data_IF_397156621093
#
_entry.id   IF_397156621093
#
_cell.length_a   1.000
_cell.length_b   1.000
_cell.length_c   1.000
_cell.angle_alpha   90.00
_cell.angle_beta   90.00
_cell.angle_gamma   90.00
#
_symmetry.space_group_name_H-M   'P 1'
#
loop_
_entity.id
_entity.type
_entity.pdbx_description
1 polymer ?
#
# COMPACT_ATOMS: atom_id res chain seq x y z
N UNK A 1 -9.93 6.33 12.33
CA UNK A 1 -9.90 5.37 11.61
C UNK A 1 -8.77 5.88 10.02
N UNK A 2 -9.37 6.79 9.37
CA UNK A 2 -8.50 7.00 8.50
C UNK A 2 -6.63 7.00 8.48
N UNK A 3 -6.41 6.97 9.10
CA UNK A 3 -4.76 6.41 9.99
C UNK A 3 -4.50 5.34 9.73
N UNK A 4 -5.16 4.39 10.19
CA UNK A 4 -4.77 2.65 10.03
C UNK A 4 -5.48 2.26 8.49
N UNK A 5 -6.00 3.22 7.69
CA UNK A 5 -6.18 2.53 6.71
C UNK A 5 -5.08 3.03 5.47
N UNK A 6 -4.42 4.18 5.88
CA UNK A 6 -3.40 5.10 5.44
C UNK A 6 -1.66 4.10 5.63
N UNK A 7 -2.13 3.66 6.50
CA UNK A 7 -0.78 2.64 7.38
C UNK A 7 -0.85 1.32 6.62
N UNK A 8 -2.03 0.74 6.31
CA UNK A 8 -2.06 -0.49 5.60
C UNK A 8 -1.94 -0.36 4.18
N UNK A 9 -2.51 1.27 3.51
CA UNK A 9 -2.54 1.16 1.83
C UNK A 9 -0.64 1.32 1.78
N UNK A 10 -0.15 2.41 2.35
CA UNK A 10 1.55 2.07 2.57
C UNK A 10 2.17 0.35 2.24
N UNK A 11 1.56 -0.17 3.67
CA UNK A 11 2.41 -1.83 3.23
C UNK A 11 1.79 -2.07 2.42
N UNK A 12 0.54 -2.00 1.80
CA UNK A 12 0.14 -2.99 0.76
C UNK A 12 1.34 -2.21 -0.51
N UNK A 13 0.88 -1.51 -0.63
CA UNK A 13 2.16 -0.64 -1.87
C UNK A 13 3.42 -1.53 -1.50
N UNK A 14 4.14 -0.73 -0.56
CA UNK A 14 5.17 -1.59 -0.36
C UNK A 14 5.40 -2.93 -0.48
N UNK A 15 4.95 -3.74 -0.62
CA UNK A 15 4.92 -5.36 -0.81
C UNK A 15 4.12 -5.65 -1.72
N UNK A 16 3.74 -5.01 -2.52
CA UNK A 16 3.12 -4.90 -4.43
C UNK A 16 4.83 -4.71 -4.79
N UNK A 17 5.69 -3.70 -4.88
CA UNK A 17 6.66 -2.99 -5.40
C UNK A 17 7.80 -3.51 -5.14
N UNK A 18 8.14 -4.50 -3.68
CA UNK A 18 8.64 -5.71 -3.44
C UNK A 18 8.55 -7.10 -4.28
N UNK A 19 6.93 -7.06 -4.52
CA UNK A 19 6.78 -8.54 -5.16
C UNK A 19 6.86 -8.49 -6.59
N UNK A 20 6.92 -7.11 -7.11
CA UNK A 20 7.29 -6.84 -8.69
C UNK A 20 8.96 -7.16 -8.39
N UNK A 21 9.67 -6.65 -7.60
CA UNK A 21 10.88 -6.76 -7.71
C UNK A 21 11.40 -8.65 -7.72
N UNK A 22 10.67 -8.76 -6.71
CA UNK A 22 11.00 -10.25 -6.56
C UNK A 22 10.62 -11.25 -7.74
N UNK A 23 9.48 -11.39 -8.02
CA UNK A 23 9.01 -11.83 -9.49
C UNK A 23 9.88 -11.91 -10.44
N UNK A 24 10.48 -10.66 -10.51
CA UNK A 24 11.56 -10.59 -11.89
C UNK A 24 12.84 -10.69 -11.65
N UNK A 25 12.95 -10.71 -10.75
CA UNK A 25 14.53 -11.42 -9.81
C UNK A 25 14.78 -12.62 -9.94
N UNK A 26 13.46 -13.46 -9.37
CA UNK A 26 12.91 -15.12 -9.66
C UNK A 26 13.79 -15.85 -11.11
N UNK A 27 12.72 -14.70 -11.90
CA UNK A 27 12.53 -15.00 -13.01
C UNK A 27 14.29 -14.70 -14.03
N UNK A 28 14.83 -14.13 -13.67
CA UNK A 28 16.22 -13.70 -14.20
C UNK A 28 17.09 -12.65 -13.23
N UNK A 29 17.80 -14.28 -12.91
CA UNK A 29 18.69 -14.02 -11.54
C UNK A 29 20.13 -13.28 -12.19
N UNK A 30 19.89 -12.41 -13.21
CA UNK A 30 21.19 -11.74 -14.11
C UNK A 30 21.09 -10.37 -13.56
N UNK A 31 20.22 -10.22 -13.13
CA UNK A 31 19.35 -8.75 -12.81
C UNK A 31 19.52 -8.43 -11.21
N UNK A 32 20.40 -9.23 -10.48
CA UNK A 32 20.71 -8.78 -9.10
C UNK A 32 21.95 -8.05 -9.51
N UNK A 33 22.52 -7.89 -10.47
CA UNK A 33 23.66 -7.18 -10.75
C UNK A 33 25.28 -7.85 -10.39
N UNK A 34 25.94 -7.66 -10.73
CA UNK A 34 27.13 -8.42 -11.29
C UNK A 34 28.28 -7.75 -9.77
N UNK A 35 28.06 -6.84 -8.83
CA UNK A 35 28.82 -5.65 -8.03
C UNK A 35 27.58 -6.18 -6.51
N UNK A 36 27.06 -7.88 -6.29
CA UNK A 36 26.74 -8.03 -5.56
C UNK A 36 27.25 -9.30 -4.93
N UNK A 37 27.88 -9.27 -4.00
CA UNK A 37 28.68 -10.21 -3.15
C UNK A 37 27.89 -11.18 -2.22
N UNK A 38 28.01 -12.62 -2.45
CA UNK A 38 27.23 -13.87 -2.13
C UNK A 38 28.35 -14.15 -0.63
N UNK A 39 27.65 -14.51 0.55
CA UNK A 39 28.93 -14.53 1.42
C UNK A 39 29.59 -15.98 1.26
N UNK A 40 30.21 -16.36 1.30
CA UNK A 40 31.25 -17.82 1.61
C UNK A 40 30.38 -19.00 2.14
N UNK A 41 29.53 -18.75 3.15
CA UNK A 41 28.51 -18.83 4.17
C UNK A 41 27.51 -19.54 3.72
N UNK A 42 27.29 -18.67 2.94
CA UNK A 42 25.92 -18.84 2.54
C UNK A 42 25.87 -19.81 1.43
N UNK A 43 27.11 -20.06 0.86
CA UNK A 43 26.79 -20.81 -0.54
C UNK A 43 26.97 -22.27 0.43
N UNK A 44 28.17 -21.92 1.57
CA UNK A 44 28.11 -23.66 2.02
C UNK A 44 26.79 -23.77 2.64
N UNK A 45 25.93 -22.92 3.48
CA UNK A 45 24.48 -23.50 4.18
C UNK A 45 23.86 -24.03 2.99
N UNK A 46 23.69 -23.21 1.92
CA UNK A 46 22.63 -23.22 0.76
C UNK A 46 22.65 -25.18 0.12
N UNK A 47 21.40 -25.69 0.12
CA UNK A 47 21.43 -26.86 -0.41
C UNK A 47 21.23 -26.76 -1.83
N UNK A 48 20.87 -25.72 -2.49
CA UNK A 48 20.57 -25.85 -3.69
C UNK A 48 21.15 -24.51 -4.55
N UNK A 49 21.29 -24.62 -5.85
CA UNK A 49 21.73 -22.90 -6.43
C UNK A 49 20.10 -22.00 -6.30
N UNK A 50 19.10 -22.88 -6.55
CA UNK A 50 17.82 -21.90 -6.22
C UNK A 50 17.83 -21.44 -4.84
N UNK A 51 18.34 -22.21 -3.99
CA UNK A 51 18.00 -21.38 -1.86
C UNK A 51 19.39 -20.61 -2.10
N UNK A 52 20.74 -20.20 -2.86
CA UNK A 52 21.34 -19.22 -3.17
C UNK A 52 20.57 -18.00 -4.12
N UNK A 53 19.80 -18.46 -4.98
CA UNK A 53 19.05 -17.44 -5.71
C UNK A 53 17.72 -16.63 -4.59
N UNK A 54 17.29 -17.56 -4.01
CA UNK A 54 16.09 -16.91 -3.20
C UNK A 54 16.76 -15.98 -2.10
N UNK A 55 17.75 -16.95 -1.05
CA UNK A 55 18.64 -15.52 -0.55
C UNK A 55 19.33 -14.77 -0.30
N UNK A 56 19.84 -14.65 -1.90
CA UNK A 56 20.11 -13.06 -2.61
C UNK A 56 19.27 -12.49 -3.03
N UNK A 57 18.07 -12.54 -3.20
CA UNK A 57 16.30 -11.87 -3.53
C UNK A 57 16.30 -11.34 -2.65
N UNK A 58 15.79 -12.12 -1.59
CA UNK A 58 15.22 -11.51 -0.26
C UNK A 58 16.40 -10.66 0.63
N UNK A 59 17.94 -10.28 0.50
CA UNK A 59 18.67 -9.97 0.90
C UNK A 59 18.90 -8.62 0.15
N UNK A 60 18.28 -8.91 -1.47
CA UNK A 60 17.96 -7.81 -1.81
C UNK A 60 17.03 -6.63 -1.72
N UNK A 61 16.08 -7.34 -1.32
CA UNK A 61 14.35 -6.75 -1.10
C UNK A 61 14.81 -6.34 0.35
N UNK A 62 15.22 -7.29 1.50
CA UNK A 62 15.51 -6.21 2.84
C UNK A 62 16.45 -5.03 2.66
N UNK A 63 17.33 -4.72 1.75
CA UNK A 63 17.79 -3.78 1.52
C UNK A 63 17.11 -2.41 0.91
N UNK A 64 16.24 -2.89 0.07
CA UNK A 64 15.21 -2.04 -0.91
C UNK A 64 14.24 -1.29 0.36
N UNK A 65 14.11 -2.27 1.15
CA UNK A 65 12.93 -1.60 2.06
C UNK A 65 13.73 -0.79 3.12
N UNK A 66 14.78 -0.84 3.37
CA UNK A 66 16.09 0.82 4.09
C UNK A 66 15.94 2.01 3.54
N UNK A 67 15.38 2.08 1.96
CA UNK A 67 15.89 3.37 1.12
C UNK A 67 14.86 4.31 1.03
N UNK A 68 15.05 4.99 0.92
CA UNK A 68 14.40 6.46 0.45
C UNK A 68 13.56 6.32 -0.37
N UNK A 69 12.45 6.89 -1.04
CA UNK A 69 11.76 6.38 -2.10
C UNK A 69 12.43 6.62 -3.28
N UNK A 70 13.28 7.42 -3.55
CA UNK A 70 13.71 8.23 -4.41
C UNK A 70 14.82 7.18 -5.13
N UNK A 71 15.59 6.69 -3.93
CA UNK A 71 16.96 5.66 -3.64
C UNK A 71 16.38 4.29 -4.30
N UNK A 72 15.03 4.03 -3.97
CA UNK A 72 13.77 2.43 -4.36
C UNK A 72 13.89 2.98 -5.94
N UNK A 73 13.31 4.07 -6.20
CA UNK A 73 13.25 4.22 -7.59
C UNK A 73 14.76 4.34 -8.64
N UNK A 74 15.30 4.77 -8.34
CA UNK A 74 16.70 4.53 -9.10
C UNK A 74 17.40 3.21 -9.07
N UNK A 75 17.16 2.73 -7.80
CA UNK A 75 17.43 1.09 -7.69
C UNK A 75 16.26 -0.24 -8.69
N UNK A 76 14.98 0.73 -8.55
CA UNK A 76 13.70 -0.02 -9.14
C UNK A 76 14.10 0.23 -10.84
N UNK A 77 14.36 1.34 -11.21
CA UNK A 77 14.90 1.76 -12.66
C UNK A 77 16.12 0.97 -13.16
N UNK A 78 17.20 1.06 -12.54
CA UNK A 78 18.74 0.15 -12.49
C UNK A 78 17.99 -1.63 -12.63
N UNK A 79 17.06 -2.35 -12.35
CA UNK A 79 17.04 -3.60 -12.33
C UNK A 79 16.04 -3.99 -13.04
N UNK A 80 14.51 -2.82 -13.08
CA UNK A 80 13.70 -3.14 -14.14
C UNK A 80 13.77 -2.52 -15.79
N UNK A 81 14.44 -1.23 -15.45
CA UNK A 81 14.27 -0.78 -16.83
C UNK A 81 13.36 0.46 -16.58
N UNK A 82 12.87 0.46 -15.33
CA UNK A 82 11.21 0.82 -14.83
C UNK A 82 11.74 2.27 -14.36
N UNK A 83 11.62 3.63 -14.70
CA UNK A 83 11.77 4.83 -13.93
C UNK A 83 10.17 5.16 -12.87
N UNK A 84 10.40 4.93 -12.27
CA UNK A 84 8.94 5.47 -11.03
C UNK A 84 8.62 6.75 -10.90
N UNK A 85 9.85 7.59 -11.28
CA UNK A 85 9.94 9.22 -10.88
C UNK A 85 9.01 9.76 -12.51
N UNK A 86 8.95 9.06 -13.22
CA UNK A 86 7.61 9.15 -14.05
C UNK A 86 6.58 9.22 -14.26
N UNK A 87 6.16 8.72 -12.99
CA UNK A 87 4.81 8.13 -12.76
C UNK A 87 4.67 9.45 -11.86
N UNK A 88 3.38 10.73 -12.13
CA UNK A 88 3.18 11.79 -11.31
C UNK A 88 2.65 11.43 -10.01
N UNK A 89 1.80 9.87 -10.48
CA UNK A 89 1.04 9.19 -8.73
C UNK A 89 2.20 8.58 -7.40
N UNK A 90 3.21 8.36 -8.13
CA UNK A 90 4.26 8.16 -7.41
C UNK A 90 4.63 8.67 -6.54
N UNK A 91 5.09 10.65 -7.27
CA UNK A 91 4.97 11.62 -6.38
C UNK A 91 4.34 11.89 -5.11
N UNK A 92 2.55 11.44 -5.35
CA UNK A 92 2.06 11.32 -4.57
C UNK A 92 2.07 10.53 -3.25
N UNK A 93 2.71 9.30 -4.01
CA UNK A 93 2.75 8.22 -2.89
C UNK A 93 4.13 8.27 -1.88
N UNK A 94 5.60 9.37 -2.29
CA UNK A 94 6.08 9.73 -1.82
C UNK A 94 5.74 10.43 -0.16
N UNK A 95 4.81 11.19 -0.91
CA UNK A 95 4.16 12.19 0.39
C UNK A 95 3.17 11.53 1.26
N UNK A 96 2.65 10.46 0.78
CA UNK A 96 1.53 9.83 1.48
C UNK A 96 2.61 8.34 2.47
N UNK A 97 3.50 8.36 2.07
CA UNK A 97 4.72 7.02 3.10
C UNK A 97 5.02 8.11 3.78
N UNK A 98 5.80 9.78 3.73
CA UNK A 98 6.09 10.48 4.20
C UNK A 98 5.05 10.89 5.25
N UNK A 99 4.11 11.15 5.30
CA UNK A 99 2.80 11.01 6.16
C UNK A 99 2.47 9.97 6.81
N UNK A 100 2.12 8.56 6.14
CA UNK A 100 2.73 7.50 7.47
C UNK A 100 3.63 7.20 8.53
N UNK A 101 4.75 7.64 8.38
CA UNK A 101 6.19 7.55 8.74
C UNK A 101 5.85 8.72 10.18
N UNK A 102 5.31 10.25 9.81
CA UNK A 102 5.10 11.06 10.74
C UNK A 102 4.08 10.30 11.90
N UNK A 103 3.11 9.99 11.50
CA UNK A 103 1.70 9.54 12.22
C UNK A 103 2.40 8.02 13.10
N UNK A 104 3.53 7.16 12.79
CA UNK A 104 4.19 6.20 13.31
C UNK A 104 5.17 6.70 14.55
N UNK A 105 5.94 7.65 13.75
CA UNK A 105 7.11 8.18 14.70
C UNK A 105 7.12 9.65 15.47
N UNK A 106 6.36 10.66 14.83
CA UNK A 106 5.76 11.95 15.82
C UNK A 106 4.77 12.21 15.72
N UNK A 107 3.70 11.02 16.32
CA UNK A 107 2.45 11.54 16.41
C UNK A 107 1.61 12.15 15.39
N UNK A 108 1.98 12.18 13.84
CA UNK A 108 0.66 13.27 13.36
C UNK A 108 1.36 14.08 13.22
N UNK A 109 2.47 14.91 14.00
CA UNK A 109 2.85 16.53 13.64
C UNK A 109 3.92 16.42 12.55
N UNK A 110 3.86 17.38 11.52
CA UNK A 110 5.40 17.57 10.62
C UNK A 110 6.13 17.61 11.21
N UNK A 111 7.40 17.53 10.78
CA UNK A 111 8.81 17.76 11.22
C UNK A 111 9.50 18.08 10.10
N UNK A 112 11.10 18.33 9.69
CA UNK A 112 11.40 18.56 8.73
C UNK A 112 12.11 17.47 7.79
N UNK A 113 11.90 16.31 8.55
CA UNK A 113 12.12 15.63 7.73
C UNK A 113 10.83 14.55 6.73
N UNK A 114 9.76 15.36 7.46
CA UNK A 114 8.31 15.34 6.07
C UNK A 114 8.27 16.05 5.37
N UNK A 115 8.58 17.47 5.33
CA UNK A 115 8.74 18.36 4.51
C UNK A 115 10.00 18.22 3.43
N UNK A 116 10.69 17.57 3.63
CA UNK A 116 11.92 17.27 3.12
C UNK A 116 11.57 16.22 2.11
N UNK A 117 11.30 15.22 2.50
CA UNK A 117 10.64 13.71 1.40
C UNK A 117 9.30 14.45 0.73
N UNK A 118 8.35 15.43 1.48
CA UNK A 118 7.03 15.69 0.66
C UNK A 118 7.53 16.68 -0.34
N UNK A 119 8.15 17.63 -0.18
CA UNK A 119 8.74 19.01 -1.32
C UNK A 119 7.34 19.46 -1.44
N UNK A 120 7.09 19.83 -2.93
CA UNK A 120 6.03 20.49 -3.31
C UNK A 120 4.66 19.90 -2.95
N UNK A 121 4.86 18.64 -2.47
CA UNK A 121 3.20 18.27 -2.27
C UNK A 121 2.72 17.81 -0.63
N UNK A 122 3.76 18.69 0.28
CA UNK A 122 3.74 18.26 1.42
C UNK A 122 2.42 19.35 2.11
N UNK A 123 1.50 18.61 2.90
CA UNK A 123 -0.15 19.14 3.01
C UNK A 123 0.31 20.05 4.64
N UNK A 124 1.65 20.02 5.03
CA UNK A 124 1.37 20.54 5.87
C UNK A 124 2.97 21.47 6.30
N UNK A 125 3.00 22.73 7.44
CA UNK A 125 3.46 23.43 7.30
C UNK A 125 4.68 22.59 8.81
N UNK A 126 5.85 22.31 9.30
CA UNK A 126 6.37 22.03 9.93
C UNK A 126 6.32 22.53 11.24
N UNK A 127 5.92 21.52 12.15
CA UNK A 127 5.17 22.01 13.83
C UNK A 127 3.59 22.04 13.37
N UNK A 128 2.85 21.68 12.53
CA UNK A 128 1.36 21.30 12.39
C UNK A 128 1.12 20.10 12.13
N UNK A 129 -0.18 19.66 12.82
CA UNK A 129 -0.61 18.27 12.53
C UNK A 129 -1.07 17.99 10.78
N UNK A 130 -0.98 16.87 10.51
CA UNK A 130 -0.96 16.48 9.19
C UNK A 130 -2.37 15.97 9.44
N UNK A 131 -3.38 16.64 8.00
CA UNK A 131 -4.84 16.38 8.11
C UNK A 131 -5.32 14.86 7.09
N UNK A 132 -5.07 14.24 7.99
CA UNK A 132 -5.59 12.84 7.90
C UNK A 132 -7.20 12.20 8.35
N UNK A 133 -8.01 12.79 7.16
CA UNK A 133 -9.33 12.85 7.24
C UNK A 133 -9.84 11.80 6.47
N UNK A 134 -10.64 11.89 5.99
CA UNK A 134 -11.42 10.58 5.01
C UNK A 134 -11.29 11.43 3.89
N UNK A 135 -11.74 12.41 3.83
CA UNK A 135 -11.17 12.54 2.00
C UNK A 135 -9.66 12.50 1.67
N UNK A 136 -8.50 12.61 2.28
CA UNK A 136 -7.33 12.44 2.39
C UNK A 136 -7.05 11.33 2.09
N UNK A 137 -7.81 10.45 2.39
CA UNK A 137 -7.43 8.69 2.59
C UNK A 137 -8.06 8.52 1.93
N UNK A 138 -9.31 8.90 0.80
CA UNK A 138 -9.70 8.30 -0.24
C UNK A 138 -8.54 9.04 -1.50
N UNK A 139 -8.20 10.07 -1.13
CA UNK A 139 -7.66 10.85 -2.59
C UNK A 139 -5.90 9.69 -2.39
N UNK A 140 -5.70 9.36 -1.05
CA UNK A 140 -4.39 8.62 -0.90
C UNK A 140 -4.45 7.19 -1.71
N UNK A 141 -5.60 6.83 -1.94
CA UNK A 141 -5.79 5.53 -2.09
C UNK A 141 -6.03 5.77 -3.56
N UNK A 142 -7.04 6.31 -4.18
CA UNK A 142 -6.91 6.48 -6.13
C UNK A 142 -5.30 6.75 -5.87
N UNK A 143 -4.18 7.69 -5.54
CA UNK A 143 -3.35 7.86 -6.20
C UNK A 143 -2.25 6.64 -6.24
N UNK A 144 -2.38 5.53 -5.34
CA UNK A 144 -2.28 4.20 -5.16
C UNK A 144 -2.39 3.38 -6.13
N UNK A 145 -3.87 3.61 -6.48
CA UNK A 145 -4.96 3.07 -8.01
C UNK A 145 -3.93 2.99 -8.84
N UNK A 146 -3.83 4.80 -9.14
CA UNK A 146 -3.18 5.21 -10.19
C UNK A 146 -1.66 4.52 -10.50
N UNK A 147 -0.77 4.62 -9.33
CA UNK A 147 0.19 3.98 -9.83
C UNK A 147 0.44 2.51 -10.04
N UNK A 148 -0.14 1.65 -9.67
CA UNK A 148 -0.62 0.36 -9.82
C UNK A 148 -0.87 -0.16 -11.49
N UNK A 149 -1.59 0.59 -11.67
CA UNK A 149 -2.54 0.53 -13.23
C UNK A 149 -1.15 1.36 -13.84
N UNK A 150 -0.06 2.26 -14.02
CA UNK A 150 0.84 2.92 -14.32
C UNK A 150 1.47 1.57 -14.47
N UNK A 151 2.03 0.95 -13.37
CA UNK A 151 3.17 0.22 -13.31
C UNK A 151 2.73 -1.09 -13.80
N UNK A 152 1.54 -1.35 -14.21
CA UNK A 152 0.69 -3.07 -14.69
C UNK A 152 1.62 -2.63 -16.07
N UNK A 153 1.23 -1.48 -16.89
CA UNK A 153 0.96 -0.88 -18.30
C UNK A 153 2.93 -0.77 -18.66
N UNK A 154 3.45 -0.20 -17.62
CA UNK A 154 4.87 0.01 -17.96
C UNK A 154 5.47 -1.38 -18.13
N UNK A 155 4.57 -2.28 -17.23
CA UNK A 155 5.58 -4.05 -16.86
C UNK A 155 5.09 -4.44 -18.11
N UNK A 156 3.97 -4.13 -18.73
CA UNK A 156 3.62 -5.01 -19.79
C UNK A 156 4.02 -4.98 -20.83
N UNK A 157 4.57 -3.49 -21.33
CA UNK A 157 5.54 -3.08 -22.22
C UNK A 157 6.89 -3.30 -22.40
N UNK A 158 7.46 -3.85 -21.09
CA UNK A 158 8.80 -4.78 -21.21
C UNK A 158 8.61 -6.00 -20.92
N UNK A 159 7.39 -6.96 -20.37
CA UNK A 159 7.20 -8.20 -20.15
C UNK A 159 5.94 -8.48 -20.50
N UNK A 160 5.61 -8.53 -21.82
CA UNK A 160 4.36 -9.06 -22.52
C UNK A 160 3.45 -10.25 -21.56
N UNK A 161 2.09 -9.36 -21.12
CA UNK A 161 1.64 -10.57 -20.60
C UNK A 161 -0.01 -10.57 -21.38
N UNK A 162 -0.33 -12.05 -21.46
CA UNK A 162 -1.55 -12.24 -22.40
C UNK A 162 -2.49 -12.33 -21.47
N UNK A 163 -2.85 -12.53 -20.12
CA UNK A 163 -3.45 -12.04 -19.28
C UNK A 163 -3.85 -10.67 -19.07
N UNK A 164 -3.25 -9.60 -19.31
CA UNK A 164 -3.26 -8.65 -19.12
C UNK A 164 -4.40 -7.87 -20.16
N UNK A 165 -3.61 -8.50 -21.80
CA UNK A 165 -4.64 -8.40 -23.03
C UNK A 165 -6.18 -8.80 -22.73
N UNK A 166 -6.50 -9.98 -21.70
CA UNK A 166 -7.48 -10.69 -21.86
C UNK A 166 -8.29 -9.90 -20.89
N UNK A 167 -7.83 -9.14 -19.95
CA UNK A 167 -8.33 -8.31 -19.17
C UNK A 167 -8.98 -7.61 -19.77
N UNK A 168 -8.32 -6.87 -20.74
CA UNK A 168 -8.78 -6.00 -21.37
C UNK A 168 -9.52 -5.87 -22.23
N UNK A 169 -9.82 -6.59 -22.88
CA UNK A 169 -10.58 -6.93 -24.04
C UNK A 169 -11.69 -7.64 -23.09
N UNK A 170 -11.91 -8.26 -21.74
CA UNK A 170 -13.08 -8.20 -21.28
C UNK A 170 -14.22 -7.05 -21.07
N UNK A 171 -15.04 -7.38 -21.83
CA UNK A 171 -16.28 -6.41 -21.72
C UNK A 171 -16.25 -5.97 -20.19
N UNK A 172 -17.13 -4.97 -19.47
CA UNK A 172 -16.95 -4.69 -17.89
C UNK A 172 -18.36 -5.13 -17.91
N UNK A 173 -18.32 -6.53 -17.01
CA UNK A 173 -19.58 -7.11 -16.95
C UNK A 173 -19.96 -6.55 -15.14
N UNK A 174 -19.88 -5.56 -15.36
CA UNK A 174 -20.42 -5.40 -13.55
C UNK A 174 -21.55 -5.59 -13.67
N UNK A 175 -22.36 -6.97 -13.35
CA UNK A 175 -23.75 -6.84 -12.61
C UNK A 175 -24.48 -6.05 -12.47
N UNK A 176 -25.18 -5.23 -13.52
CA UNK A 176 -26.31 -4.38 -13.07
C UNK A 176 -27.36 -5.07 -12.39
N UNK A 177 -27.06 -5.59 -11.70
CA UNK A 177 -27.90 -6.22 -10.25
C UNK A 177 -28.75 -4.53 -10.47
N UNK A 178 -30.37 -4.42 -10.82
CA UNK A 178 -31.28 -3.88 -10.87
C UNK A 178 -31.64 -3.60 -9.09
N UNK A 179 -31.01 -2.10 -8.87
CA UNK A 179 -31.45 -1.92 -7.59
C UNK A 179 -32.97 -1.85 -7.38
N UNK A 180 -33.49 -3.14 -6.81
CA UNK A 180 -34.69 -3.17 -6.59
C UNK A 180 -35.66 -1.78 -6.40
N UNK A 181 -35.96 -1.07 -6.18
CA UNK A 181 -36.87 -0.17 -6.03
C UNK A 181 -37.33 -0.45 -4.55
N UNK A 182 -36.83 0.22 -3.44
CA UNK A 182 -36.99 0.11 -2.02
C UNK A 182 -38.65 0.35 -1.83
N UNK A 183 -39.42 -1.37 -1.60
CA UNK A 183 -40.65 -0.96 -1.57
C UNK A 183 -40.67 -0.49 -0.29
N UNK A 184 -41.59 1.06 -0.91
CA UNK A 184 -42.27 1.53 0.62
C UNK A 184 -42.97 0.90 1.18
N UNK A 185 -42.97 0.00 1.96
CA UNK A 185 -43.51 -0.09 2.79
C UNK A 185 -44.79 0.41 3.32
N UNK A 186 -45.95 0.95 2.05
CA UNK A 186 -47.11 1.50 2.67
C UNK A 186 -47.98 0.43 3.52
N UNK A 187 -48.13 0.67 4.72
CA UNK A 187 -48.96 0.01 5.87
C UNK A 187 -50.35 0.23 5.68
N UNK A 188 -51.33 -1.00 4.93
CA UNK A 188 -52.80 -0.89 4.85
C UNK A 188 -53.63 0.24 4.83
N UNK A 189 -53.32 0.69 5.32
CA UNK A 189 -54.00 2.40 6.02
C UNK A 189 -53.50 3.56 5.38
N UNK A 190 -52.13 3.82 4.58
CA UNK A 190 -52.19 4.85 3.47
C UNK A 190 -51.71 5.96 4.34
N UNK A 191 -51.23 6.21 5.88
CA UNK A 191 -50.39 6.84 6.71
C UNK A 191 -48.80 6.35 6.41
N UNK A 192 -48.12 7.29 6.53
CA UNK A 192 -46.25 7.19 6.40
C UNK A 192 -45.80 6.81 7.98
N UNK A 193 -45.16 5.70 7.75
CA UNK A 193 -44.80 4.23 8.67
C UNK A 193 -43.87 5.56 9.70
N UNK A 194 -43.85 6.18 10.43
CA UNK A 194 -42.52 6.72 11.30
C UNK A 194 -41.20 5.83 11.35
N UNK A 195 -40.04 6.02 11.03
CA UNK A 195 -39.01 5.15 11.09
C UNK A 195 -38.92 4.39 12.87
N UNK A 196 -39.32 2.98 12.42
CA UNK A 196 -38.64 1.87 13.96
C UNK A 196 -37.07 2.45 14.31
N UNK A 197 -36.86 3.07 15.26
CA UNK A 197 -35.92 2.96 15.83
C UNK A 197 -35.80 1.91 16.31
N UNK A 198 -34.43 1.45 16.21
CA UNK A 198 -33.64 -0.16 16.80
C UNK A 198 -33.22 0.45 18.39
N UNK A 199 -33.82 -0.81 19.25
CA UNK A 199 -33.77 -0.37 20.85
C UNK A 199 -31.93 -0.74 20.66
N UNK A 200 -31.62 0.04 21.93
CA UNK A 200 -30.08 1.00 21.86
C UNK A 200 -29.89 -1.12 22.29
N UNK A 201 -28.31 -1.10 21.45
CA UNK A 201 -27.73 -2.58 22.21
C UNK A 201 -27.10 -2.57 23.63
N UNK A 202 -27.51 -3.86 24.42
CA UNK A 202 -27.49 -3.73 25.84
C UNK A 202 -25.99 -3.83 25.93
N UNK A 203 -25.61 -2.79 27.20
CA UNK A 203 -24.40 -2.66 27.90
C UNK A 203 -23.48 -4.01 28.10
N UNK A 204 -22.40 -3.59 27.53
CA UNK A 204 -21.31 -4.82 27.90
C UNK A 204 -20.52 -4.40 28.97
N UNK A 205 -20.86 -5.03 30.29
CA UNK A 205 -20.28 -4.74 31.68
C UNK A 205 -19.06 -5.28 31.60
N UNK A 206 -17.89 -4.38 31.99
CA UNK A 206 -17.10 -4.33 32.27
C UNK A 206 -16.42 -5.01 33.62
N UNK A 207 -15.96 -5.92 33.40
CA UNK A 207 -15.67 -7.00 34.90
C UNK A 207 -14.14 -5.83 35.26
N UNK A 208 -14.21 -5.28 35.92
CA UNK A 208 -13.04 -4.73 37.04
C UNK A 208 -12.26 -6.53 36.95
N UNK A 209 -11.03 -6.21 36.62
CA UNK A 209 -9.95 -7.06 37.51
C UNK A 209 -9.23 -6.12 38.49
N UNK A 210 -9.51 -6.52 39.94
CA UNK A 210 -8.50 -5.75 40.97
C UNK A 210 -7.09 -6.61 40.56
N UNK A 211 -6.34 -6.03 40.52
CA UNK A 211 -4.81 -6.18 40.90
C UNK A 211 -4.43 -6.39 42.04
N UNK A 212 -4.55 -7.65 42.89
CA UNK A 212 -3.59 -7.32 44.45
C UNK A 212 -2.73 -7.16 44.35
N UNK A 213 -1.61 -6.38 45.04
CA UNK A 213 -0.26 -5.92 45.01
C UNK A 213 0.50 -7.04 46.00
N UNK A 214 1.19 -7.73 45.83
CA UNK A 214 2.01 -9.05 46.34
C UNK A 214 3.37 -7.89 46.31
N UNK A 215 3.83 -7.68 47.26
CA UNK A 215 5.26 -7.59 48.38
C UNK A 215 6.51 -8.52 47.95
#
# INVERSE_FOLDING_TARGET
MPVNGLVQLVTIVEALLGDVVRTVITRYPQKLGAKRTVSLQLVLEAQTLEDIHLRATDALLNDLSYKSPNEFAESFDSLLSINLLECPAFHRYIEIKATRDIFIHNRGTANDTYARKSGSHAQAKVGRPLPVDIPYFLESYEYCLQLTEWLESELHEHWHSSELEDSRNRPSQLPATPVEPLLELTDENGDAAAPVIAPPSPKVRRRRRSRKAAT
#
